data_IF_603324423017
#
_entry.id   IF_603324423017
#
_cell.length_a   1.000
_cell.length_b   1.000
_cell.length_c   1.000
_cell.angle_alpha   90.00
_cell.angle_beta   90.00
_cell.angle_gamma   90.00
#
_symmetry.space_group_name_H-M   'P 1'
#
loop_
_entity.id
_entity.type
_entity.pdbx_description
1 polymer ?
#
# COMPACT_ATOMS: atom_id res chain seq x y z
N UNK A 1 -22.97 37.13 0.84
CA UNK A 1 -22.79 36.34 -0.63
C UNK A 1 -23.81 35.56 -1.25
N UNK A 2 -24.31 35.68 -2.59
CA UNK A 2 -25.74 35.81 -2.83
C UNK A 2 -25.09 34.65 -4.36
N UNK A 3 -25.48 33.52 -4.55
CA UNK A 3 -25.43 33.51 -6.03
C UNK A 3 -25.12 31.83 -6.08
N UNK A 4 -23.71 31.45 -5.65
CA UNK A 4 -23.08 30.45 -5.98
C UNK A 4 -22.15 30.13 -5.20
N UNK A 5 -22.65 29.11 -4.01
CA UNK A 5 -21.59 28.51 -2.86
C UNK A 5 -20.29 27.60 -3.76
N UNK A 6 -19.15 28.23 -3.64
CA UNK A 6 -17.93 27.60 -4.08
C UNK A 6 -17.86 26.07 -3.53
N UNK A 7 -18.01 25.35 -4.12
CA UNK A 7 -18.02 23.67 -3.78
C UNK A 7 -16.67 23.41 -3.01
N UNK A 8 -16.46 23.27 -1.74
CA UNK A 8 -15.13 23.15 -0.98
C UNK A 8 -15.11 21.51 -0.70
N UNK A 9 -16.00 20.61 -1.23
CA UNK A 9 -16.36 19.33 -0.53
C UNK A 9 -15.11 18.41 -1.65
N UNK A 10 -14.37 17.65 -0.60
CA UNK A 10 -13.17 16.98 -1.51
C UNK A 10 -13.70 15.65 -1.62
N UNK A 11 -13.27 14.74 -2.78
CA UNK A 11 -13.91 13.32 -2.42
C UNK A 11 -12.44 12.52 -2.24
N UNK A 12 -12.76 12.16 -1.55
CA UNK A 12 -11.62 10.64 -0.59
C UNK A 12 -11.04 9.83 -1.09
N UNK A 13 -9.71 9.83 -1.67
CA UNK A 13 -9.25 8.67 -2.66
C UNK A 13 -9.54 7.22 -1.87
N UNK A 14 -9.60 6.47 -2.88
CA UNK A 14 -9.94 4.98 -2.19
C UNK A 14 -7.93 4.78 -1.62
N UNK A 15 -8.38 3.88 -1.07
CA UNK A 15 -6.83 3.28 0.05
C UNK A 15 -6.33 4.50 0.80
N UNK A 16 -6.56 5.99 0.84
CA UNK A 16 -6.01 6.55 1.78
C UNK A 16 -6.36 5.99 3.05
N UNK A 17 -5.16 6.13 4.41
CA UNK A 17 -5.82 5.84 5.22
C UNK A 17 -6.33 6.79 6.18
N UNK A 18 -7.22 6.27 7.10
CA UNK A 18 -8.17 7.02 7.95
C UNK A 18 -7.46 8.30 8.73
N UNK A 19 -6.40 8.30 9.15
CA UNK A 19 -5.74 9.21 9.87
C UNK A 19 -5.07 10.62 8.93
N UNK A 20 -4.46 9.83 7.75
CA UNK A 20 -4.19 10.43 6.51
C UNK A 20 -5.71 11.78 5.85
N UNK A 21 -6.76 10.82 6.21
CA UNK A 21 -8.24 11.66 5.15
C UNK A 21 -8.85 12.14 6.63
N UNK A 22 -8.55 12.00 7.64
CA UNK A 22 -9.02 12.66 8.57
C UNK A 22 -8.29 14.48 9.13
N UNK A 23 -6.73 14.05 8.27
CA UNK A 23 -6.23 15.54 8.64
C UNK A 23 -6.68 16.19 7.34
N UNK A 24 -7.17 15.96 6.09
CA UNK A 24 -7.75 16.23 4.89
C UNK A 24 -9.20 17.22 5.08
N UNK A 25 -9.73 16.00 6.03
CA UNK A 25 -11.09 16.73 6.34
C UNK A 25 -10.89 17.39 7.03
N UNK A 26 -10.20 17.28 8.43
CA UNK A 26 -9.89 18.79 9.42
C UNK A 26 -9.94 19.89 8.87
N UNK A 27 -9.14 20.22 8.14
CA UNK A 27 -8.23 21.28 7.26
C UNK A 27 -9.69 21.91 6.12
N UNK A 28 -10.33 20.39 6.06
CA UNK A 28 -11.53 21.38 4.68
C UNK A 28 -12.68 22.15 5.38
N UNK A 29 -12.91 21.21 6.72
CA UNK A 29 -13.79 21.63 7.96
C UNK A 29 -13.40 23.22 7.89
N UNK A 30 -12.17 23.41 8.13
CA UNK A 30 -11.76 24.84 8.66
C UNK A 30 -12.17 25.89 7.76
N UNK A 31 -11.85 25.23 6.69
CA UNK A 31 -12.03 26.22 5.17
C UNK A 31 -13.41 26.19 4.91
N UNK A 32 -13.98 25.36 5.46
CA UNK A 32 -15.77 25.89 5.15
C UNK A 32 -16.41 26.86 6.18
N UNK A 33 -16.18 26.37 7.00
CA UNK A 33 -16.27 27.50 8.65
C UNK A 33 -15.99 29.34 8.15
N UNK A 34 -14.72 29.36 7.98
CA UNK A 34 -14.10 30.26 7.40
C UNK A 34 -15.43 31.29 6.12
N UNK A 35 -15.76 30.46 5.26
CA UNK A 35 -16.46 30.64 4.03
C UNK A 35 -17.88 31.38 4.83
N UNK A 36 -17.96 30.42 5.72
CA UNK A 36 -19.80 30.68 6.22
C UNK A 36 -19.63 31.48 7.46
N UNK A 37 -18.28 32.27 8.01
CA UNK A 37 -18.24 33.29 8.81
C UNK A 37 -17.97 34.16 7.58
N UNK A 38 -18.08 34.58 6.42
CA UNK A 38 -17.28 35.44 5.47
C UNK A 38 -16.20 36.25 5.71
N UNK A 39 -15.01 35.28 6.27
CA UNK A 39 -13.88 35.89 6.50
C UNK A 39 -12.80 35.57 5.25
N UNK A 40 -12.71 36.15 4.26
CA UNK A 40 -11.64 35.61 3.33
C UNK A 40 -10.64 35.89 4.03
N UNK A 41 -9.76 36.78 4.65
CA UNK A 41 -8.38 36.27 5.05
C UNK A 41 -8.21 34.94 5.53
N UNK A 42 -9.20 34.24 6.74
CA UNK A 42 -9.14 33.49 7.00
C UNK A 42 -9.53 32.20 5.96
N UNK A 43 -10.55 32.33 5.16
CA UNK A 43 -10.92 31.37 4.17
C UNK A 43 -9.15 31.46 3.42
N UNK A 44 -8.64 32.32 3.00
CA UNK A 44 -6.95 32.49 2.10
C UNK A 44 -5.89 31.39 3.06
N UNK A 45 -6.15 31.68 3.96
CA UNK A 45 -5.45 30.58 5.17
C UNK A 45 -5.82 29.50 5.17
N UNK A 46 -6.83 28.98 4.89
CA UNK A 46 -7.03 27.17 5.44
C UNK A 46 -7.13 26.80 3.85
N UNK A 47 -7.18 27.57 2.78
CA UNK A 47 -6.79 26.94 1.56
C UNK A 47 -5.14 26.49 1.27
N UNK A 48 -5.02 27.12 1.58
CA UNK A 48 -3.50 27.07 1.48
C UNK A 48 -2.95 25.69 2.76
N UNK A 49 -3.74 25.63 3.91
CA UNK A 49 -3.83 24.75 4.87
C UNK A 49 -4.23 23.06 4.19
N UNK A 50 -4.96 23.33 3.57
CA UNK A 50 -5.59 21.96 2.59
C UNK A 50 -4.48 21.82 2.07
N UNK A 51 -4.42 22.19 1.31
CA UNK A 51 -3.15 22.12 0.12
C UNK A 51 -1.89 21.59 0.58
N UNK A 52 -1.72 22.34 1.89
CA UNK A 52 -0.27 21.79 2.41
C UNK A 52 -0.33 20.51 2.77
N UNK A 53 -1.45 20.03 3.61
CA UNK A 53 -1.56 18.82 4.06
C UNK A 53 -1.77 17.86 3.32
N UNK A 54 -2.80 17.88 2.18
CA UNK A 54 -2.75 17.10 0.75
C UNK A 54 -1.18 16.70 0.38
N UNK A 55 -0.47 17.62 0.59
CA UNK A 55 1.10 17.69 -0.01
C UNK A 55 1.98 16.82 0.60
N UNK A 56 1.37 17.55 2.61
CA UNK A 56 2.52 16.48 2.82
C UNK A 56 1.75 14.81 3.23
N UNK A 57 0.64 14.70 3.29
CA UNK A 57 0.52 13.13 3.05
C UNK A 57 1.17 12.50 1.76
N UNK A 58 1.27 12.80 0.71
CA UNK A 58 1.68 12.40 -0.98
C UNK A 58 3.54 12.25 -0.41
N UNK A 59 3.98 13.30 0.33
CA UNK A 59 5.33 13.11 0.61
C UNK A 59 5.40 11.56 1.73
N UNK A 60 4.87 12.03 2.53
CA UNK A 60 4.43 10.71 3.41
C UNK A 60 4.24 9.52 3.28
N UNK A 61 3.57 9.23 2.51
CA UNK A 61 3.12 8.01 1.33
C UNK A 61 3.98 7.39 0.34
N UNK A 62 4.62 8.20 0.38
CA UNK A 62 6.10 7.94 -0.24
C UNK A 62 7.49 7.77 0.22
N UNK A 63 7.20 7.65 1.52
CA UNK A 63 8.38 7.49 2.14
C UNK A 63 9.56 8.50 2.30
N UNK A 64 9.20 9.82 2.14
CA UNK A 64 9.83 10.79 2.37
C UNK A 64 9.23 12.36 2.90
N UNK A 65 8.66 12.22 3.82
CA UNK A 65 8.07 12.84 4.87
C UNK A 65 8.46 14.26 4.71
N UNK A 66 7.76 15.06 4.30
CA UNK A 66 8.40 16.89 4.67
C UNK A 66 8.97 17.02 5.71
N UNK A 67 9.95 18.13 6.15
CA UNK A 67 10.33 18.47 7.22
C UNK A 67 9.31 18.98 7.86
N UNK A 68 9.15 19.83 8.95
CA UNK A 68 8.26 20.43 9.43
C UNK A 68 8.37 22.25 9.00
N UNK A 69 9.85 22.54 8.91
CA UNK A 69 10.41 23.67 8.66
C UNK A 69 10.43 23.69 7.13
N UNK A 70 9.94 22.87 5.90
CA UNK A 70 9.91 22.87 4.68
C UNK A 70 8.95 24.01 4.30
N UNK A 71 9.60 24.76 2.89
CA UNK A 71 8.48 25.76 2.89
C UNK A 71 6.85 25.45 1.73
N UNK A 72 6.48 25.99 2.09
CA UNK A 72 5.28 25.39 1.26
C UNK A 72 5.01 25.15 -0.21
N UNK A 73 5.82 26.27 -0.72
CA UNK A 73 5.81 26.31 -2.42
C UNK A 73 7.08 24.73 -2.68
N UNK A 74 7.64 24.73 -2.46
CA UNK A 74 8.91 23.23 -1.84
C UNK A 74 7.67 22.10 -1.45
N UNK A 75 7.53 21.61 -1.37
CA UNK A 75 6.08 20.76 -0.31
C UNK A 75 5.62 20.55 -1.72
N UNK A 76 4.83 21.59 -2.35
CA UNK A 76 3.88 20.94 -3.36
C UNK A 76 4.03 20.75 -4.47
N UNK A 77 5.00 21.52 -5.06
CA UNK A 77 6.26 20.89 -6.06
C UNK A 77 6.65 19.76 -6.06
N UNK A 78 7.15 19.30 -4.69
CA UNK A 78 7.92 18.14 -4.66
C UNK A 78 6.86 16.71 -4.99
N UNK A 79 5.33 16.66 -4.57
CA UNK A 79 4.13 16.01 -4.23
C UNK A 79 3.74 16.34 -5.52
N UNK A 80 3.41 17.38 -6.27
CA UNK A 80 3.58 17.82 -7.48
C UNK A 80 3.78 16.34 -8.28
N UNK A 81 5.22 16.42 -8.38
CA UNK A 81 6.40 15.72 -9.02
C UNK A 81 6.13 14.35 -9.02
N UNK A 82 5.85 13.89 -7.56
CA UNK A 82 5.74 12.64 -7.21
C UNK A 82 4.58 11.75 -7.93
N UNK A 83 3.08 12.41 -8.01
CA UNK A 83 2.20 12.31 -8.42
C UNK A 83 1.50 12.65 -9.99
N UNK A 84 2.45 13.23 -10.70
CA UNK A 84 2.61 13.38 -11.96
C UNK A 84 3.29 12.57 -12.68
N UNK A 85 4.72 11.71 -11.94
CA UNK A 85 5.73 11.00 -12.40
C UNK A 85 5.57 9.58 -12.39
N UNK A 86 4.07 9.03 -11.84
CA UNK A 86 3.91 7.56 -11.53
C UNK A 86 3.82 7.01 -12.84
N UNK A 87 3.74 5.66 -12.94
CA UNK A 87 3.73 4.85 -14.14
C UNK A 87 1.86 4.14 -14.19
N UNK A 88 1.03 4.43 -15.34
CA UNK A 88 -0.30 3.69 -15.38
C UNK A 88 -0.86 4.58 -16.38
N UNK A 89 -1.73 3.22 -16.64
CA UNK A 89 -2.81 3.73 -17.96
C UNK A 89 -3.36 4.96 -17.99
N UNK A 90 -4.25 5.19 -17.03
CA UNK A 90 -4.63 6.36 -17.05
C UNK A 90 -3.41 7.92 -16.65
N UNK A 91 -2.41 7.85 -17.00
CA UNK A 91 -1.49 9.11 -16.37
C UNK A 91 -1.30 10.29 -17.42
N UNK A 92 -1.22 11.60 -16.93
CA UNK A 92 -0.68 12.69 -17.43
C UNK A 92 0.92 12.88 -17.79
N UNK A 93 1.82 11.53 -17.94
CA UNK A 93 2.82 12.11 -17.68
C UNK A 93 3.44 12.24 -19.20
N UNK A 94 3.84 13.06 -19.41
CA UNK A 94 4.44 13.76 -21.01
C UNK A 94 3.23 13.70 -22.13
N UNK A 95 1.75 14.05 -21.13
CA UNK A 95 0.83 14.52 -22.09
C UNK A 95 0.31 16.01 -21.61
N UNK A 96 -0.32 16.32 -22.62
CA UNK A 96 -0.82 17.92 -22.40
C UNK A 96 -1.86 18.05 -21.07
N UNK A 97 -2.39 16.86 -20.89
CA UNK A 97 -2.33 16.61 -19.26
C UNK A 97 -1.76 16.79 -18.44
N UNK A 98 -0.77 16.42 -18.71
CA UNK A 98 0.87 16.53 -17.22
C UNK A 98 1.33 17.92 -17.68
N UNK A 99 0.63 18.43 -18.32
CA UNK A 99 1.07 20.35 -18.36
C UNK A 99 0.14 20.67 -17.80
N UNK A 100 -1.43 21.10 -18.00
CA UNK A 100 -2.16 20.95 -17.33
C UNK A 100 -1.94 20.98 -15.70
N UNK A 101 -2.07 19.73 -15.10
CA UNK A 101 -1.45 19.18 -13.70
C UNK A 101 -0.51 20.34 -13.44
N UNK A 102 0.76 20.41 -14.57
CA UNK A 102 1.94 21.33 -13.67
C UNK A 102 1.41 22.80 -13.57
N UNK A 103 0.63 23.11 -14.22
CA UNK A 103 -0.44 24.59 -14.56
C UNK A 103 -0.45 24.41 -12.99
N UNK A 104 -1.67 23.84 -12.50
CA UNK A 104 -2.57 23.74 -11.73
C UNK A 104 -1.68 23.37 -9.95
N UNK A 105 -0.51 23.16 -10.54
CA UNK A 105 0.69 22.52 -9.13
C UNK A 105 0.80 23.99 -8.97
N UNK A 106 1.43 24.88 -9.93
CA UNK A 106 2.17 26.51 -10.06
C UNK A 106 1.09 27.37 -9.08
N UNK A 107 -0.17 27.00 -9.73
CA UNK A 107 -1.48 27.81 -9.23
C UNK A 107 -1.21 28.12 -7.59
N UNK A 108 -1.31 26.60 -7.26
CA UNK A 108 -1.26 26.12 -5.34
C UNK A 108 -0.51 26.71 -4.78
N UNK A 109 0.84 26.52 -5.72
CA UNK A 109 1.95 27.55 -4.67
C UNK A 109 1.95 28.71 -4.39
N UNK A 110 1.42 29.45 -5.82
CA UNK A 110 0.91 31.10 -5.28
C UNK A 110 0.31 31.26 -4.13
N UNK A 111 -0.68 29.83 -3.54
CA UNK A 111 -1.04 30.09 -2.16
C UNK A 111 -0.57 30.89 -0.64
N UNK A 112 0.91 30.39 -1.18
CA UNK A 112 1.77 30.73 -0.08
C UNK A 112 2.09 32.49 0.18
N UNK A 113 2.01 32.98 -1.12
CA UNK A 113 2.58 34.35 -1.25
C UNK A 113 1.06 35.06 -1.38
N UNK A 114 0.04 34.74 -1.63
CA UNK A 114 -1.46 34.85 -1.14
C UNK A 114 -1.64 35.11 -0.06
N UNK A 115 -1.54 33.88 0.45
CA UNK A 115 -1.43 33.80 2.18
C UNK A 115 -0.49 35.12 2.91
N UNK A 116 0.24 34.90 2.64
CA UNK A 116 1.43 36.22 3.29
C UNK A 116 0.92 37.44 3.12
N UNK A 117 0.63 37.91 2.15
CA UNK A 117 0.44 39.01 1.39
C UNK A 117 -1.43 39.58 2.00
N UNK A 118 -2.18 38.65 2.19
CA UNK A 118 -3.67 38.65 2.07
C UNK A 118 -4.33 37.83 3.49
N UNK A 119 -3.79 37.17 3.81
CA UNK A 119 -3.94 35.98 4.39
C UNK A 119 -4.11 35.79 6.32
N UNK A 120 -4.56 35.19 6.93
CA UNK A 120 -4.58 34.60 8.24
C UNK A 120 -3.75 34.38 9.35
N UNK A 121 -3.41 35.26 10.66
CA UNK A 121 -2.48 33.76 11.20
C UNK A 121 -1.09 34.11 11.92
N UNK A 122 -0.91 35.59 11.55
CA UNK A 122 0.18 36.39 12.16
C UNK A 122 -0.07 37.65 11.73
N UNK A 123 -0.79 38.43 13.62
CA UNK A 123 -1.50 39.42 13.79
C UNK A 123 -0.85 40.39 13.14
N UNK A 124 -1.51 41.09 12.25
CA UNK A 124 -0.89 42.06 11.28
C UNK A 124 -1.54 43.48 11.60
N UNK A 125 -0.37 44.58 11.52
CA UNK A 125 -0.59 45.70 11.78
C UNK A 125 -2.26 46.85 11.16
N UNK A 126 -2.01 45.92 9.98
CA UNK A 126 -3.39 46.33 9.17
C UNK A 126 -4.14 45.16 8.76
N UNK A 127 -5.80 45.27 8.10
CA UNK A 127 -6.48 44.58 7.23
C UNK A 127 -6.06 44.88 6.10
N UNK A 128 -5.78 43.98 5.39
CA UNK A 128 -5.53 43.61 4.18
C UNK A 128 -7.21 44.27 3.50
N UNK A 129 -7.19 44.71 2.31
CA UNK A 129 -8.33 44.92 1.76
C UNK A 129 -8.46 44.21 0.50
N UNK A 130 -9.25 42.85 0.75
CA UNK A 130 -9.91 41.56 0.14
C UNK A 130 -10.92 41.71 -0.87
N UNK A 131 -11.04 41.64 -2.21
CA UNK A 131 -12.40 41.76 -2.86
C UNK A 131 -12.60 40.36 -3.05
N UNK A 132 -13.80 39.78 -3.23
CA UNK A 132 -14.54 38.58 -3.32
C UNK A 132 -13.88 37.74 -4.74
N UNK A 133 -13.56 38.65 -5.29
CA UNK A 133 -12.93 37.55 -6.61
C UNK A 133 -11.74 37.10 -6.26
N UNK A 134 -10.92 38.28 -5.51
CA UNK A 134 -9.54 37.37 -4.99
C UNK A 134 -9.60 36.34 -4.24
N UNK A 135 -10.66 36.48 -2.80
CA UNK A 135 -11.00 35.22 -2.53
C UNK A 135 -11.29 33.63 -3.67
N UNK A 136 -12.47 34.24 -4.05
CA UNK A 136 -12.83 33.40 -5.28
C UNK A 136 -11.67 32.62 -6.28
N UNK A 137 -10.58 33.49 -6.96
CA UNK A 137 -9.74 33.32 -7.62
C UNK A 137 -8.95 31.96 -7.38
N UNK A 138 -8.55 32.40 -5.74
CA UNK A 138 -7.66 31.73 -5.09
C UNK A 138 -8.13 30.29 -4.48
N UNK A 139 -9.31 30.30 -4.39
CA UNK A 139 -10.09 29.11 -3.98
C UNK A 139 -10.15 28.58 -5.35
N UNK A 140 -10.33 28.62 -6.27
CA UNK A 140 -10.45 27.90 -7.84
C UNK A 140 -9.36 27.11 -7.96
N UNK A 141 -8.10 27.99 -7.82
CA UNK A 141 -7.12 27.52 -7.94
C UNK A 141 -6.33 26.72 -7.17
N UNK A 142 -6.46 26.91 -5.51
CA UNK A 142 -6.44 25.74 -4.15
C UNK A 142 -7.04 24.15 -4.50
N UNK A 143 -8.54 24.45 -4.69
CA UNK A 143 -9.26 23.60 -5.12
C UNK A 143 -8.82 22.69 -6.68
N UNK A 144 -8.80 23.23 -7.47
CA UNK A 144 -8.53 22.53 -8.45
C UNK A 144 -7.05 21.70 -8.65
N UNK A 145 -6.14 21.78 -7.90
CA UNK A 145 -5.55 21.16 -7.63
C UNK A 145 -5.86 20.41 -6.23
N UNK A 146 -5.85 20.81 -5.23
CA UNK A 146 -6.08 19.67 -4.54
C UNK A 146 -7.06 18.63 -4.79
N UNK A 147 -8.14 18.65 -5.76
CA UNK A 147 -9.12 17.96 -6.19
C UNK A 147 -8.67 16.74 -6.85
N UNK A 148 -7.20 17.46 -7.75
CA UNK A 148 -6.64 16.66 -8.99
C UNK A 148 -5.54 15.60 -8.38
N UNK A 149 -5.21 16.62 -7.02
CA UNK A 149 -4.33 15.81 -6.22
C UNK A 149 -4.66 14.67 -5.47
N UNK A 150 -5.93 14.83 -5.10
CA UNK A 150 -6.18 13.24 -3.86
C UNK A 150 -6.80 12.47 -4.90
N UNK A 151 -7.46 12.53 -6.37
CA UNK A 151 -7.77 11.69 -6.86
C UNK A 151 -6.48 10.63 -7.75
N UNK A 152 -5.10 11.52 -8.11
CA UNK A 152 -4.22 10.91 -8.23
C UNK A 152 -3.47 10.39 -6.99
N UNK A 153 -3.84 10.86 -5.61
CA UNK A 153 -3.54 9.84 -4.76
C UNK A 153 -3.81 8.61 -3.90
N UNK A 154 -5.27 8.61 -4.66
CA UNK A 154 -5.74 7.31 -4.78
C UNK A 154 -5.09 5.81 -5.02
N UNK A 155 -4.61 6.64 -6.72
CA UNK A 155 -3.64 5.71 -7.43
C UNK A 155 -2.60 5.20 -6.90
N UNK A 156 -2.11 6.44 -6.23
CA UNK A 156 -0.94 6.22 -5.65
C UNK A 156 -0.81 5.07 -4.47
N UNK A 157 -1.81 5.25 -4.04
CA UNK A 157 -1.75 4.68 -2.49
C UNK A 157 -2.14 3.09 -3.36
N UNK A 158 -3.06 2.92 -3.97
CA UNK A 158 -3.56 1.53 -4.43
C UNK A 158 -2.30 0.43 -4.33
N UNK A 159 -1.13 0.75 -4.80
CA UNK A 159 0.19 -0.56 -4.50
C UNK A 159 0.83 0.07 -3.86
N UNK A 160 1.01 0.90 -2.56
CA UNK A 160 2.08 0.81 -2.10
C UNK A 160 2.31 0.10 -0.81
N UNK A 161 3.56 -0.22 -0.38
CA UNK A 161 3.85 -1.57 0.11
C UNK A 161 2.93 -1.35 1.84
N UNK A 162 3.22 -0.37 2.45
CA UNK A 162 2.51 -0.27 3.39
C UNK A 162 1.23 -0.14 3.72
N UNK A 163 0.42 0.67 2.86
CA UNK A 163 -0.81 0.77 2.23
C UNK A 163 -1.32 -0.93 2.16
N UNK A 164 -0.77 -1.85 1.22
CA UNK A 164 -1.38 -3.17 0.50
C UNK A 164 -0.74 -4.09 1.83
N UNK A 165 0.14 -3.64 2.78
CA UNK A 165 0.13 -4.43 4.15
C UNK A 165 -0.65 -4.60 4.63
N UNK A 166 -1.11 -3.25 5.43
CA UNK A 166 -1.92 -2.99 6.57
C UNK A 166 -4.06 -3.39 5.80
N UNK A 167 -3.46 -2.82 4.71
CA UNK A 167 -5.10 -4.00 4.15
C UNK A 167 -4.77 -5.54 3.98
N UNK A 168 -4.04 -5.74 4.03
CA UNK A 168 -4.06 -7.40 4.19
C UNK A 168 -4.06 -7.89 5.91
N UNK A 169 -3.31 -7.82 6.66
CA UNK A 169 -3.27 -8.15 7.90
C UNK A 169 -3.34 -7.04 8.85
N UNK A 170 -3.41 -5.71 8.87
CA UNK A 170 -3.87 -4.72 10.02
C UNK A 170 -5.68 -4.85 10.49
N UNK A 171 -5.76 -3.55 11.46
CA UNK A 171 -7.02 -3.37 11.86
C UNK A 171 -7.60 -2.53 11.86
N UNK A 172 -8.85 -2.24 11.66
CA UNK A 172 -9.29 -3.41 10.73
C UNK A 172 -8.94 -4.23 9.69
N UNK A 173 -9.22 -5.48 9.12
CA UNK A 173 -8.90 -5.93 7.83
C UNK A 173 -9.71 -5.30 6.56
N UNK A 174 -9.10 -5.18 5.58
CA UNK A 174 -9.74 -5.36 4.05
C UNK A 174 -10.49 -6.20 3.89
N UNK A 175 -11.74 -5.65 3.20
CA UNK A 175 -12.30 -6.62 2.30
C UNK A 175 -11.66 -6.22 0.92
N UNK A 176 -11.27 -7.44 0.25
CA UNK A 176 -11.06 -7.96 -0.96
C UNK A 176 -12.13 -8.27 -2.15
N UNK A 177 -12.29 -7.65 -3.04
CA UNK A 177 -13.14 -7.74 -4.46
C UNK A 177 -12.32 -8.91 -5.23
N UNK A 178 -12.48 -10.06 -5.74
CA UNK A 178 -12.12 -10.26 -7.11
C UNK A 178 -11.43 -9.50 -8.26
N UNK A 179 -10.24 -9.84 -8.37
CA UNK A 179 -9.55 -8.98 -9.22
C UNK A 179 -8.74 -8.01 -8.49
N UNK A 180 -8.96 -7.34 -7.11
CA UNK A 180 -8.64 -6.22 -6.53
C UNK A 180 -7.48 -6.26 -6.22
N UNK A 181 -6.79 -7.84 -5.42
CA UNK A 181 -5.79 -7.37 -5.02
C UNK A 181 -4.31 -8.02 -6.11
N UNK A 182 -4.72 -8.48 -7.19
CA UNK A 182 -4.39 -8.66 -8.42
C UNK A 182 -3.40 -7.29 -9.09
N UNK A 183 -4.72 -6.37 -9.12
CA UNK A 183 -4.71 -5.00 -9.51
C UNK A 183 -3.59 -4.17 -8.52
N UNK A 184 -3.47 -4.32 -7.66
CA UNK A 184 -2.80 -4.02 -6.71
C UNK A 184 -1.45 -4.22 -6.88
N UNK A 185 -1.45 -5.64 -6.50
CA UNK A 185 0.23 -6.04 -6.48
C UNK A 185 0.84 -5.73 -8.06
N UNK A 186 -0.04 -5.86 -9.43
CA UNK A 186 0.49 -4.88 -10.54
C UNK A 186 0.89 -3.51 -10.41
N UNK A 187 0.08 -2.65 -9.91
CA UNK A 187 0.45 -1.07 -9.39
C UNK A 187 1.46 -0.91 -8.40
N UNK A 188 1.98 -1.94 -7.38
CA UNK A 188 2.76 -2.03 -6.19
C UNK A 188 4.60 -2.40 -7.34
N UNK A 189 4.24 -3.02 -8.45
CA UNK A 189 5.38 -3.28 -9.39
C UNK A 189 6.31 -3.78 -8.64
N UNK A 190 5.87 -5.30 -8.21
CA UNK A 190 6.91 -6.09 -7.51
C UNK A 190 8.49 -6.26 -7.68
N UNK A 191 8.42 -6.14 -8.79
CA UNK A 191 10.47 -6.22 -9.44
C UNK A 191 11.02 -5.17 -8.76
N UNK A 192 10.10 -3.97 -9.02
CA UNK A 192 11.04 -2.43 -8.54
C UNK A 192 10.93 -1.94 -7.05
N UNK A 193 10.18 -2.84 -6.19
CA UNK A 193 10.20 -2.94 -4.57
C UNK A 193 11.49 -3.34 -3.56
N UNK A 194 12.35 -2.77 -3.25
CA UNK A 194 13.42 -3.48 -2.26
C UNK A 194 12.93 -5.11 -1.31
N UNK A 195 14.10 -5.71 -1.18
CA UNK A 195 13.96 -6.90 -1.01
C UNK A 195 13.00 -7.00 0.15
N UNK A 196 12.61 -6.10 1.34
CA UNK A 196 12.48 -6.12 2.52
C UNK A 196 10.67 -5.88 2.23
N UNK A 197 10.48 -4.98 0.77
CA UNK A 197 8.93 -4.94 0.98
C UNK A 197 8.44 -5.71 0.08
N UNK A 198 9.05 -6.62 -1.01
CA UNK A 198 8.75 -7.59 -1.67
C UNK A 198 8.38 -8.86 -0.57
N UNK A 199 9.24 -8.90 0.31
CA UNK A 199 9.17 -10.03 1.57
C UNK A 199 7.80 -9.90 2.41
N UNK A 200 7.52 -8.46 2.93
CA UNK A 200 6.89 -8.61 3.41
C UNK A 200 5.53 -8.24 2.85
N UNK A 201 4.97 -7.34 1.90
CA UNK A 201 4.19 -8.13 1.50
C UNK A 201 3.70 -9.39 0.47
N UNK A 202 4.42 -10.76 0.37
CA UNK A 202 4.76 -11.76 0.46
C UNK A 202 3.94 -12.32 1.75
N UNK A 203 4.33 -11.97 2.62
CA UNK A 203 4.30 -12.76 4.08
C UNK A 203 2.80 -12.05 4.34
N UNK A 204 2.24 -10.65 3.88
CA UNK A 204 0.82 -10.18 4.56
C UNK A 204 0.13 -11.07 3.94
N UNK A 205 0.36 -11.56 2.20
CA UNK A 205 -0.32 -12.41 1.14
C UNK A 205 -0.89 -13.68 1.93
N UNK A 206 0.61 -14.44 1.68
CA UNK A 206 0.36 -15.87 2.34
C UNK A 206 -0.21 -16.11 3.64
N UNK A 207 -0.03 -15.17 4.47
CA UNK A 207 -1.06 -15.25 6.03
C UNK A 207 -2.64 -15.02 5.96
N UNK A 208 -2.83 -13.63 4.92
CA UNK A 208 -4.22 -13.66 4.54
C UNK A 208 -4.98 -14.62 3.73
N UNK A 209 -4.36 -15.44 3.21
CA UNK A 209 -4.62 -16.13 2.53
C UNK A 209 -5.27 -17.47 3.35
N UNK A 210 -3.95 -18.02 4.63
CA UNK A 210 -4.12 -18.60 5.13
C UNK A 210 -5.18 -18.95 6.34
N UNK A 211 -5.30 -17.90 6.55
CA UNK A 211 -6.73 -17.34 7.40
C UNK A 211 -8.05 -17.50 6.87
N UNK A 212 -7.73 -18.18 5.26
CA UNK A 212 -9.32 -18.54 4.59
C UNK A 212 -9.94 -17.79 3.78
N UNK A 213 -8.99 -16.21 3.32
CA UNK A 213 -9.29 -15.73 2.70
C UNK A 213 -9.45 -15.69 1.20
N UNK A 214 -10.16 -16.50 0.79
CA UNK A 214 -10.14 -17.32 -0.70
C UNK A 214 -9.49 -16.48 -1.78
N UNK A 215 -10.59 -15.36 -1.95
CA UNK A 215 -10.26 -14.33 -3.04
C UNK A 215 -8.61 -13.40 -2.80
N UNK A 216 -8.04 -13.70 -1.72
CA UNK A 216 -7.25 -13.00 -1.61
C UNK A 216 -5.68 -14.61 -2.20
N UNK A 217 -5.99 -16.02 -1.93
CA UNK A 217 -5.38 -17.13 -2.80
C UNK A 217 -5.70 -16.88 -4.23
N UNK A 218 -6.42 -16.47 -4.68
CA UNK A 218 -6.83 -16.66 -5.89
C UNK A 218 -5.98 -15.53 -6.67
N UNK A 219 -5.77 -14.04 -6.29
CA UNK A 219 -5.52 -12.71 -6.78
C UNK A 219 -4.01 -12.99 -6.63
N UNK A 220 -3.27 -13.53 -5.28
CA UNK A 220 -1.66 -13.21 -4.80
C UNK A 220 -1.05 -14.32 -4.41
N UNK A 221 -1.96 -15.76 -4.33
CA UNK A 221 -1.34 -16.80 -4.46
C UNK A 221 -0.95 -17.90 -5.55
N UNK A 222 -2.13 -17.57 -6.10
CA UNK A 222 -2.49 -18.69 -7.37
C UNK A 222 -1.34 -18.44 -8.78
N UNK A 223 -1.47 -17.04 -8.86
CA UNK A 223 -0.94 -16.63 -10.11
C UNK A 223 0.50 -16.90 -10.27
N UNK A 224 1.15 -16.29 -8.92
CA UNK A 224 2.65 -16.74 -8.07
C UNK A 224 2.99 -18.41 -8.09
N UNK A 225 2.12 -19.02 -8.09
CA UNK A 225 2.12 -20.43 -7.89
C UNK A 225 1.95 -21.15 -9.51
N UNK A 226 1.24 -20.74 -10.85
CA UNK A 226 1.51 -21.06 -11.86
C UNK A 226 2.39 -20.49 -12.89
N UNK A 227 2.99 -19.25 -12.78
CA UNK A 227 4.23 -18.65 -13.24
C UNK A 227 5.79 -18.94 -12.37
N UNK A 228 6.65 -19.20 -13.25
CA UNK A 228 8.26 -19.13 -12.82
C UNK A 228 9.08 -18.42 -13.01
N UNK A 229 8.31 -17.02 -13.30
CA UNK A 229 8.92 -16.05 -13.77
C UNK A 229 9.47 -15.20 -12.45
N UNK A 230 10.22 -15.20 -12.59
CA UNK A 230 10.75 -14.52 -11.62
C UNK A 230 11.31 -12.75 -11.21
N UNK A 231 11.04 -12.42 -12.69
CA UNK A 231 11.48 -10.96 -13.51
C UNK A 231 9.82 -10.51 -12.96
N UNK A 232 8.03 -11.11 -12.62
CA UNK A 232 6.79 -10.95 -12.71
C UNK A 232 7.00 -11.52 -11.08
N UNK A 233 7.28 -11.75 -10.09
CA UNK A 233 6.77 -12.54 -9.03
C UNK A 233 8.49 -12.64 -8.74
N UNK A 234 9.11 -11.76 -7.97
CA UNK A 234 10.21 -11.86 -7.65
C UNK A 234 10.45 -12.88 -6.54
N UNK A 235 12.13 -13.39 -5.90
CA UNK A 235 12.39 -14.27 -5.15
C UNK A 235 11.65 -14.06 -3.79
N UNK A 236 11.81 -12.85 -3.38
CA UNK A 236 11.27 -12.28 -1.68
C UNK A 236 9.89 -12.25 -1.61
N UNK A 237 9.15 -12.03 -2.92
CA UNK A 237 7.91 -11.97 -2.45
C UNK A 237 7.26 -13.55 -2.30
N UNK A 238 7.94 -14.63 -3.23
CA UNK A 238 8.04 -16.08 -3.09
C UNK A 238 8.11 -16.54 -1.70
N UNK A 239 9.29 -15.89 -1.18
CA UNK A 239 9.59 -16.49 0.01
C UNK A 239 8.52 -16.03 1.32
N UNK A 240 8.30 -14.94 0.74
CA UNK A 240 7.28 -14.64 1.85
C UNK A 240 6.04 -15.08 1.64
N UNK A 241 5.31 -15.02 0.54
CA UNK A 241 3.92 -15.99 0.57
C UNK A 241 4.59 -17.43 0.89
N UNK A 242 5.45 -18.04 0.86
CA UNK A 242 5.52 -19.63 1.67
C UNK A 242 5.94 -19.51 2.88
N UNK A 243 6.71 -18.48 3.20
CA UNK A 243 6.76 -18.06 4.96
C UNK A 243 5.13 -17.80 5.56
N UNK A 244 4.36 -16.65 4.95
CA UNK A 244 2.91 -16.73 5.54
C UNK A 244 1.91 -17.35 5.42
N UNK A 245 2.36 -18.28 4.37
CA UNK A 245 1.36 -19.90 4.52
C UNK A 245 1.39 -20.63 5.82
N UNK A 246 2.73 -20.33 6.21
CA UNK A 246 2.95 -21.78 7.33
C UNK A 246 3.18 -21.23 8.69
N UNK A 247 3.00 -19.81 8.80
CA UNK A 247 3.39 -18.85 10.24
C UNK A 247 2.02 -17.42 9.97
N UNK A 248 1.54 -17.12 11.27
CA UNK A 248 0.45 -16.30 11.48
C UNK A 248 1.25 -14.79 11.81
N UNK A 249 1.03 -13.83 12.13
CA UNK A 249 1.19 -12.58 12.20
C UNK A 249 2.38 -12.77 13.26
N UNK A 250 1.57 -13.40 14.37
CA UNK A 250 2.50 -13.80 16.01
C UNK A 250 3.41 -14.40 15.76
N UNK A 251 3.67 -15.18 14.71
CA UNK A 251 4.57 -16.30 14.40
C UNK A 251 4.25 -17.77 14.90
N UNK A 252 3.20 -18.02 15.41
CA UNK A 252 2.85 -19.22 15.66
C UNK A 252 2.34 -19.76 14.07
N UNK A 253 2.20 -21.36 14.45
CA UNK A 253 2.21 -22.26 13.33
C UNK A 253 1.00 -22.36 12.54
N UNK A 254 0.75 -21.86 11.01
CA UNK A 254 -0.74 -22.40 10.71
C UNK A 254 -0.57 -23.24 9.81
N UNK A 255 0.63 -23.94 9.91
CA UNK A 255 1.10 -24.90 8.68
C UNK A 255 -0.28 -25.74 8.35
N UNK A 256 -0.48 -26.50 7.12
CA UNK A 256 -1.15 -27.51 7.04
C UNK A 256 -0.91 -28.23 5.23
N UNK A 257 -1.21 -29.94 5.36
CA UNK A 257 -0.38 -30.36 4.11
C UNK A 257 -0.99 -29.79 3.09
N UNK A 258 -2.08 -29.39 2.63
CA UNK A 258 -2.28 -28.35 1.13
C UNK A 258 -1.10 -26.98 1.65
N UNK A 259 -1.26 -26.07 2.15
CA UNK A 259 0.05 -25.17 2.64
C UNK A 259 1.01 -25.48 2.43
N UNK A 260 1.53 -26.77 3.00
CA UNK A 260 2.69 -27.67 2.49
C UNK A 260 2.86 -27.82 1.24
N UNK A 261 2.37 -28.42 0.40
CA UNK A 261 2.75 -28.68 -1.32
C UNK A 261 2.41 -26.87 -2.40
N UNK A 262 1.57 -26.04 -1.28
CA UNK A 262 1.75 -24.94 -2.27
C UNK A 262 3.09 -24.00 -1.92
N UNK A 263 3.19 -23.75 -0.77
CA UNK A 263 4.68 -23.26 -0.55
C UNK A 263 5.85 -24.11 -1.04
N UNK A 264 5.80 -25.20 -1.36
CA UNK A 264 6.87 -26.05 -1.70
C UNK A 264 7.30 -25.10 -3.71
N UNK A 265 5.93 -25.75 -3.88
CA UNK A 265 5.53 -25.38 -5.54
C UNK A 265 5.93 -23.50 -5.71
N UNK A 266 5.20 -22.87 -4.49
CA UNK A 266 6.06 -21.65 -5.08
C UNK A 266 7.61 -21.25 -5.03
N UNK A 267 8.28 -22.30 -4.14
CA UNK A 267 9.28 -21.79 -4.00
C UNK A 267 10.58 -22.97 -5.04
N UNK A 268 9.92 -23.30 -6.07
CA UNK A 268 10.25 -24.45 -6.75
C UNK A 268 11.52 -23.45 -7.94
N UNK A 269 10.93 -22.47 -8.54
CA UNK A 269 12.06 -21.33 -8.97
C UNK A 269 13.10 -20.78 -7.98
N UNK A 270 12.75 -20.46 -7.22
CA UNK A 270 13.92 -19.78 -6.50
C UNK A 270 14.98 -20.90 -5.94
N UNK A 271 16.54 -20.68 -6.42
CA UNK A 271 17.10 -21.55 -6.21
C UNK A 271 18.38 -21.47 -5.04
N UNK A 272 18.06 -20.24 -4.44
CA UNK A 272 18.83 -20.12 -3.10
C UNK A 272 17.91 -19.91 -1.95
N UNK A 273 16.97 -20.94 -1.13
CA UNK A 273 16.23 -20.65 -0.38
C UNK A 273 16.56 -21.57 0.54
N UNK A 274 16.81 -22.83 0.67
CA UNK A 274 17.55 -23.93 1.56
C UNK A 274 17.36 -23.54 2.90
N UNK A 275 18.26 -22.77 3.17
CA UNK A 275 18.56 -22.00 4.44
C UNK A 275 17.46 -21.44 5.64
N UNK A 276 16.67 -20.67 4.30
CA UNK A 276 15.42 -20.16 5.00
C UNK A 276 14.18 -21.39 5.45
N UNK A 277 14.27 -22.53 4.13
CA UNK A 277 13.09 -23.37 4.43
C UNK A 277 13.73 -24.05 5.66
N UNK A 278 15.00 -24.58 5.50
CA UNK A 278 15.29 -25.67 7.17
C UNK A 278 14.88 -24.82 8.04
N UNK A 279 15.16 -23.79 8.06
CA UNK A 279 14.99 -22.77 9.75
C UNK A 279 13.14 -22.70 9.53
N UNK A 280 12.55 -22.57 8.94
CA UNK A 280 11.14 -22.54 8.79
C UNK A 280 10.12 -24.09 9.22
N UNK A 281 10.59 -25.21 8.50
CA UNK A 281 10.40 -26.36 8.76
C UNK A 281 11.16 -26.65 10.59
N UNK A 282 12.30 -26.61 10.84
CA UNK A 282 12.68 -26.54 12.32
C UNK A 282 11.88 -26.19 13.19
N UNK A 283 11.59 -24.86 12.87
CA UNK A 283 10.57 -23.94 14.02
C UNK A 283 9.29 -25.11 13.55
N UNK A 284 8.51 -25.54 12.51
CA UNK A 284 7.12 -26.46 12.91
C UNK A 284 7.29 -27.50 13.34
N UNK A 285 8.47 -28.37 13.64
CA UNK A 285 9.14 -29.59 13.90
C UNK A 285 8.66 -29.12 15.53
N UNK A 286 9.69 -28.27 16.10
CA UNK A 286 9.86 -27.84 17.53
C UNK A 286 8.31 -27.30 17.71
N UNK A 287 7.28 -26.73 17.38
CA UNK A 287 6.22 -26.62 17.96
C UNK A 287 5.24 -27.74 18.29
N UNK A 288 5.39 -28.83 17.62
CA UNK A 288 4.38 -30.04 17.28
C UNK A 288 5.08 -31.42 17.88
N UNK A 289 6.44 -30.98 18.49
CA UNK A 289 7.03 -31.88 19.37
C UNK A 289 6.17 -32.09 21.03
N UNK A 290 5.88 -33.61 20.83
CA UNK A 290 4.96 -34.15 21.88
C UNK A 290 3.54 -34.06 21.74
N UNK A 291 2.80 -33.32 20.37
CA UNK A 291 1.86 -34.03 19.80
C UNK A 291 1.08 -35.14 19.68
N UNK A 292 0.01 -35.47 19.78
CA UNK A 292 -0.21 -36.72 19.54
C UNK A 292 -0.46 -36.93 18.06
N UNK A 293 -0.15 -38.04 17.35
CA UNK A 293 -0.03 -38.35 16.15
C UNK A 293 -1.35 -37.62 15.33
N UNK A 294 -1.40 -36.96 14.28
CA UNK A 294 -3.22 -37.10 13.70
C UNK A 294 -3.32 -38.38 13.29
N UNK A 295 -4.95 -38.34 12.58
CA UNK A 295 -5.47 -38.79 12.43
C UNK A 295 -4.79 -40.17 11.16
N UNK A 296 -4.77 -40.79 10.54
CA UNK A 296 -4.76 -41.21 9.27
C UNK A 296 -5.38 -40.41 8.13
N UNK A 297 -4.99 -39.65 7.34
CA UNK A 297 -5.54 -38.91 5.88
C UNK A 297 -5.03 -39.22 4.82
N UNK A 298 -5.55 -39.62 3.59
CA UNK A 298 -4.48 -40.03 2.76
C UNK A 298 -4.54 -39.07 1.15
N UNK A 299 -5.45 -37.72 1.79
CA UNK A 299 -4.82 -36.40 1.11
C UNK A 299 -3.58 -36.17 1.77
N UNK A 300 -3.37 -35.72 3.09
CA UNK A 300 -1.65 -35.87 3.65
C UNK A 300 -0.61 -36.57 3.53
N UNK A 301 -1.30 -37.47 3.27
CA UNK A 301 -0.20 -38.49 2.50
C UNK A 301 -0.12 -38.77 1.48
N UNK A 302 -1.19 -38.37 -0.25
CA UNK A 302 -0.27 -38.41 -1.12
C UNK A 302 0.52 -36.84 -1.22
N UNK A 303 0.47 -36.05 -0.23
CA UNK A 303 1.00 -34.52 -0.40
C UNK A 303 2.67 -35.10 0.21
N UNK A 304 2.39 -35.90 1.45
CA UNK A 304 3.64 -36.24 1.70
C UNK A 304 4.60 -37.07 0.55
N UNK A 305 3.96 -37.82 -0.20
CA UNK A 305 4.85 -38.54 -0.78
C UNK A 305 5.22 -37.78 -2.14
N UNK A 306 4.01 -36.80 -2.70
CA UNK A 306 4.47 -35.35 -3.75
C UNK A 306 5.66 -34.57 -3.29
N UNK A 307 6.13 -34.33 -1.74
CA UNK A 307 7.01 -33.52 -1.19
C UNK A 307 8.73 -34.37 -1.33
N UNK A 308 8.31 -35.43 -0.47
CA UNK A 308 9.19 -36.77 -1.07
C UNK A 308 10.01 -36.61 -2.65
N UNK A 309 8.70 -36.69 -3.90
CA UNK A 309 9.14 -36.82 -4.58
C UNK A 309 10.12 -35.63 -5.12
N UNK A 310 9.81 -34.43 -4.46
CA UNK A 310 10.79 -33.54 -5.51
C UNK A 310 12.27 -33.33 -4.88
N UNK A 311 12.60 -34.09 -3.80
CA UNK A 311 14.30 -34.71 -3.53
C UNK A 311 15.04 -34.46 -4.90
N UNK A 312 14.84 -35.20 -5.78
CA UNK A 312 15.89 -35.36 -7.30
C UNK A 312 16.14 -33.56 -7.69
N UNK A 313 14.94 -33.06 -7.94
CA UNK A 313 14.95 -31.86 -8.45
C UNK A 313 15.33 -30.41 -7.68
N UNK A 314 15.61 -30.73 -6.42
CA UNK A 314 15.73 -29.65 -5.34
C UNK A 314 17.39 -29.66 -5.01
N UNK A 315 18.26 -28.69 -4.46
CA UNK A 315 19.36 -28.88 -4.07
C UNK A 315 19.49 -29.73 -2.94
N UNK A 316 20.59 -30.89 -3.07
CA UNK A 316 20.93 -31.57 -2.28
C UNK A 316 21.12 -30.99 -0.23
N UNK A 317 20.96 -30.05 -0.34
CA UNK A 317 21.21 -29.60 1.12
C UNK A 317 19.66 -29.62 1.69
N UNK A 318 18.65 -29.96 1.00
CA UNK A 318 17.57 -29.69 1.19
C UNK A 318 16.79 -30.69 1.45
N UNK A 319 17.64 -32.36 1.36
CA UNK A 319 16.81 -33.26 0.80
C UNK A 319 16.32 -34.11 2.48
N UNK A 320 17.04 -33.76 3.44
CA UNK A 320 16.89 -34.11 5.35
C UNK A 320 15.83 -32.99 5.34
N UNK A 321 15.48 -31.98 4.99
CA UNK A 321 14.53 -31.02 5.52
C UNK A 321 13.35 -31.08 4.13
N UNK A 322 13.10 -31.92 2.93
CA UNK A 322 12.02 -32.30 2.55
C UNK A 322 11.59 -33.27 3.13
N UNK A 323 12.05 -34.70 3.65
CA UNK A 323 11.67 -35.61 4.42
C UNK A 323 10.89 -35.15 5.84
N UNK A 324 11.78 -34.53 6.26
CA UNK A 324 11.00 -33.52 7.84
C UNK A 324 9.44 -32.96 7.44
N UNK A 325 9.77 -32.11 6.54
CA UNK A 325 8.56 -31.89 5.93
C UNK A 325 7.42 -32.70 5.81
N UNK A 326 7.60 -33.72 4.73
CA UNK A 326 6.85 -34.37 4.62
C UNK A 326 6.43 -35.58 5.32
N UNK A 327 6.78 -35.66 6.72
CA UNK A 327 6.76 -36.36 7.82
C UNK A 327 5.90 -35.73 8.53
N UNK A 328 5.96 -34.28 8.77
CA UNK A 328 5.28 -33.45 9.40
C UNK A 328 3.88 -32.95 8.70
N UNK A 329 3.63 -33.57 7.26
CA UNK A 329 2.50 -33.29 6.55
C UNK A 329 2.05 -34.63 7.22
N UNK A 330 3.08 -35.97 7.09
CA UNK A 330 2.05 -37.70 7.05
C UNK A 330 3.15 -38.15 7.90
N UNK A 331 2.69 -38.78 9.21
CA UNK A 331 4.11 -39.52 9.55
C UNK A 331 3.78 -40.95 9.33
N UNK A 332 3.11 -41.26 8.48
CA UNK A 332 2.82 -42.61 8.28
C UNK A 332 3.40 -42.63 7.41
N UNK A 333 4.54 -44.45 7.71
CA UNK A 333 5.15 -45.03 6.29
C UNK A 333 4.43 -45.76 5.44
N UNK A 334 2.97 -45.59 5.04
CA UNK A 334 2.14 -46.56 4.71
C UNK A 334 0.88 -45.66 3.59
#
# INVERSE_FOLDING_TARGET
>A
MTGEDIDVRLPRPLYIREHHWAAVSAEADRLQRSLQSNDGSQALADIKCVVESIARIVLDVNGTPADPNANFSSIVAQANSTLKGQPGDELANQTVFGNMATQAGKIAQNLGDIRNQFGGGHGRARTPVLTDEMVRLALDGGLLWARWALRRLGYFTEGRPDSLIDDLNGSPRAIFRSGELQRRLVSANLPTLSAQHQRAIGVAVGQRAASGTFVVHWDGVEPCLNSDDLAIWPRDYRLGVAYGLWFDAEGNVTFTPVSAREALAILDPVGDCSADMADWVQRIAATRQGWPLPPWDAAAFEIAEFIRAKKPQRPAQERDVLDKLADLVSPYPF
#
